data_IF_330266408152
#
_entry.id   IF_330266408152
#
_cell.length_a   1.000
_cell.length_b   1.000
_cell.length_c   1.000
_cell.angle_alpha   90.00
_cell.angle_beta   90.00
_cell.angle_gamma   90.00
#
_symmetry.space_group_name_H-M   'P 1'
#
loop_
_entity.id
_entity.type
_entity.pdbx_description
1 polymer ?
#
# COMPACT_ATOMS: atom_id res chain seq x y z
N UNK A 1 -38.38 -30.60 16.84
CA UNK A 1 -36.75 -30.27 16.22
C UNK A 1 -36.68 -30.45 15.57
N UNK A 2 -36.43 -31.82 14.60
CA UNK A 2 -36.02 -32.26 12.93
C UNK A 2 -36.48 -31.21 12.59
N UNK A 3 -37.19 -31.20 12.25
CA UNK A 3 -38.20 -29.87 11.02
C UNK A 3 -38.41 -28.99 11.45
N UNK A 4 -37.61 -28.37 12.59
CA UNK A 4 -37.43 -26.75 13.12
C UNK A 4 -36.24 -26.15 12.56
N UNK A 5 -34.95 -27.53 12.21
CA UNK A 5 -33.97 -26.92 12.14
C UNK A 5 -33.30 -27.01 10.96
N UNK A 6 -34.13 -27.72 9.43
CA UNK A 6 -34.15 -27.39 8.12
C UNK A 6 -34.66 -25.66 8.20
N UNK A 7 -35.62 -25.38 8.63
CA UNK A 7 -36.09 -24.64 7.91
C UNK A 7 -35.37 -23.19 8.05
N UNK A 8 -34.23 -23.23 9.49
CA UNK A 8 -33.59 -22.34 9.92
C UNK A 8 -32.95 -22.34 8.98
N UNK A 9 -31.70 -23.66 8.89
CA UNK A 9 -30.77 -24.11 7.62
C UNK A 9 -30.84 -22.90 6.57
N UNK A 10 -32.35 -23.21 5.67
CA UNK A 10 -32.88 -22.97 4.56
C UNK A 10 -32.83 -21.22 4.54
N UNK A 11 -33.28 -20.44 5.98
CA UNK A 11 -33.01 -18.76 5.97
C UNK A 11 -31.52 -18.73 6.20
N UNK A 12 -30.34 -19.19 6.70
CA UNK A 12 -29.34 -19.05 6.58
C UNK A 12 -28.38 -19.24 5.31
N UNK A 13 -29.17 -19.67 4.42
CA UNK A 13 -28.32 -20.36 3.00
C UNK A 13 -29.12 -19.36 1.84
N UNK A 14 -30.44 -18.60 2.75
CA UNK A 14 -30.97 -17.47 1.35
C UNK A 14 -30.29 -15.75 1.90
N UNK A 15 -29.85 -16.07 2.81
CA UNK A 15 -28.95 -14.55 3.19
C UNK A 15 -27.68 -14.75 3.36
N UNK A 16 -26.78 -14.05 2.34
CA UNK A 16 -25.04 -14.04 2.16
C UNK A 16 -24.94 -15.26 1.64
N UNK A 17 -24.03 -14.46 0.57
CA UNK A 17 -23.12 -15.66 -0.30
C UNK A 17 -21.68 -15.68 -0.14
N UNK A 18 -21.23 -17.02 -0.48
CA UNK A 18 -19.38 -16.54 -0.67
C UNK A 18 -19.16 -17.58 -1.84
N UNK A 19 -18.60 -17.99 -2.40
CA UNK A 19 -17.89 -18.28 -3.67
C UNK A 19 -16.25 -18.27 -3.82
N UNK A 20 -15.54 -19.22 -4.81
CA UNK A 20 -15.90 -19.83 -6.08
C UNK A 20 -14.98 -21.45 -6.00
N UNK A 21 -15.89 -21.80 -6.78
CA UNK A 21 -14.45 -23.62 -7.39
C UNK A 21 -13.51 -22.81 -7.93
N UNK A 22 -12.58 -24.28 -8.04
CA UNK A 22 -12.01 -24.43 -8.99
C UNK A 22 -11.58 -25.96 -9.88
N UNK A 23 -11.24 -26.53 -10.95
CA UNK A 23 -11.69 -27.77 -11.61
C UNK A 23 -10.24 -28.37 -11.93
N UNK A 24 -10.06 -29.51 -12.27
CA UNK A 24 -9.52 -30.87 -13.02
C UNK A 24 -10.21 -31.31 -13.88
N UNK A 25 -9.53 -31.29 -14.96
CA UNK A 25 -10.33 -32.43 -16.45
C UNK A 25 -9.23 -33.18 -16.82
N UNK A 26 -9.49 -34.80 -16.61
CA UNK A 26 -8.54 -35.56 -17.36
C UNK A 26 -9.60 -36.42 -17.68
N UNK A 27 -10.21 -36.79 -18.68
CA UNK A 27 -11.39 -38.23 -18.69
C UNK A 27 -10.63 -39.57 -19.39
N UNK A 28 -10.14 -40.07 -18.67
CA UNK A 28 -10.27 -41.66 -18.97
C UNK A 28 -9.51 -42.98 -18.34
N UNK A 29 -10.20 -44.23 -17.64
CA UNK A 29 -9.83 -45.18 -17.60
C UNK A 29 -9.41 -45.57 -16.32
N UNK A 30 -9.85 -46.83 -15.39
CA UNK A 30 -9.09 -47.18 -14.36
C UNK A 30 -9.68 -47.21 -12.87
N UNK A 31 -10.00 -48.20 -12.54
CA UNK A 31 -10.56 -48.73 -11.19
C UNK A 31 -9.53 -48.34 -10.46
N UNK A 32 -9.84 -47.82 -9.14
CA UNK A 32 -8.65 -48.04 -7.75
C UNK A 32 -9.05 -47.14 -6.42
N UNK A 33 -9.53 -47.90 -5.74
CA UNK A 33 -9.69 -46.89 -4.29
C UNK A 33 -8.49 -47.31 -2.93
N UNK A 34 -8.17 -46.04 -2.52
CA UNK A 34 -8.39 -45.56 -1.04
C UNK A 34 -8.10 -44.67 -0.95
N UNK A 35 -8.26 -44.28 0.21
CA UNK A 35 -7.48 -43.62 1.15
C UNK A 35 -7.58 -41.90 2.29
N UNK A 36 -8.58 -41.84 2.98
CA UNK A 36 -8.47 -40.65 3.95
C UNK A 36 -9.62 -39.61 3.54
N UNK A 37 -10.30 -39.31 4.81
CA UNK A 37 -10.73 -37.72 5.38
C UNK A 37 -11.78 -36.93 4.40
N UNK A 38 -13.43 -37.63 4.34
CA UNK A 38 -14.47 -37.35 3.73
C UNK A 38 -14.49 -35.45 4.35
N UNK A 39 -14.39 -34.69 3.70
CA UNK A 39 -15.20 -33.13 3.42
C UNK A 39 -15.58 -32.97 2.49
N UNK A 40 -16.89 -32.45 2.40
CA UNK A 40 -17.44 -32.08 0.93
C UNK A 40 -17.54 -30.46 1.17
N UNK A 41 -16.23 -29.86 0.63
CA UNK A 41 -16.55 -28.29 0.05
C UNK A 41 -17.26 -28.00 -0.74
N UNK A 42 -18.40 -27.47 -0.55
CA UNK A 42 -19.39 -26.88 -2.37
C UNK A 42 -19.03 -25.60 -2.94
N UNK A 43 -18.09 -25.45 -3.11
CA UNK A 43 -17.30 -24.00 -3.45
C UNK A 43 -18.45 -23.03 -4.55
N UNK A 44 -19.44 -23.61 -4.98
CA UNK A 44 -20.26 -22.39 -5.36
C UNK A 44 -21.75 -22.56 -5.55
N UNK A 45 -22.84 -22.04 -5.17
CA UNK A 45 -24.11 -21.82 -5.40
C UNK A 45 -24.56 -20.30 -6.40
N UNK A 46 -24.57 -20.80 -7.26
CA UNK A 46 -25.75 -19.33 -8.14
C UNK A 46 -26.29 -18.42 -7.87
N UNK A 47 -26.66 -17.17 -7.51
CA UNK A 47 -27.80 -17.01 -6.86
C UNK A 47 -29.63 -17.02 -7.79
N UNK A 48 -29.44 -18.21 -8.24
CA UNK A 48 -30.61 -18.29 -9.22
C UNK A 48 -31.26 -19.77 -8.87
N UNK A 49 -30.44 -20.16 -8.07
CA UNK A 49 -30.81 -22.00 -7.21
C UNK A 49 -32.00 -21.69 -6.62
N UNK A 50 -33.17 -22.34 -6.69
CA UNK A 50 -34.20 -22.37 -6.04
C UNK A 50 -33.94 -23.73 -5.68
N UNK A 51 -33.94 -23.34 -4.09
CA UNK A 51 -33.41 -24.60 -3.34
C UNK A 51 -34.99 -24.96 -2.77
N UNK A 52 -36.17 -24.51 -3.22
CA UNK A 52 -37.03 -25.13 -2.55
C UNK A 52 -37.60 -27.24 -3.38
N UNK A 53 -36.89 -26.68 -4.79
CA UNK A 53 -37.17 -27.83 -5.70
C UNK A 53 -35.91 -29.08 -5.88
N UNK A 54 -34.75 -28.93 -4.36
CA UNK A 54 -33.78 -30.06 -4.46
C UNK A 54 -34.72 -31.10 -3.86
N UNK A 55 -34.33 -32.18 -4.19
CA UNK A 55 -34.47 -33.18 -3.57
C UNK A 55 -33.82 -34.00 -2.03
N UNK A 56 -34.26 -33.32 -1.12
CA UNK A 56 -32.84 -33.19 0.20
C UNK A 56 -33.20 -35.05 0.52
N UNK A 57 -33.91 -35.39 -0.12
CA UNK A 57 -34.22 -37.27 0.37
C UNK A 57 -33.50 -38.35 -0.15
N UNK A 58 -32.45 -37.79 -0.94
CA UNK A 58 -31.40 -38.69 -1.35
C UNK A 58 -29.92 -38.28 -0.57
N UNK A 59 -29.92 -37.46 0.05
CA UNK A 59 -28.85 -36.98 1.08
C UNK A 59 -28.68 -37.64 2.15
N UNK A 60 -27.72 -38.82 2.26
CA UNK A 60 -27.01 -39.33 3.22
C UNK A 60 -26.44 -38.45 4.91
N UNK A 61 -27.13 -38.09 5.23
CA UNK A 61 -26.99 -37.28 6.56
C UNK A 61 -26.54 -37.75 7.20
N UNK A 62 -26.08 -38.93 7.50
CA UNK A 62 -25.74 -39.79 8.80
C UNK A 62 -23.89 -40.04 8.50
N UNK A 63 -23.60 -39.80 7.21
CA UNK A 63 -22.39 -39.36 7.21
C UNK A 63 -21.53 -37.57 6.86
N UNK A 64 -22.27 -37.12 7.45
CA UNK A 64 -21.95 -35.73 7.98
C UNK A 64 -21.72 -35.50 9.25
N UNK A 65 -19.84 -35.26 8.96
CA UNK A 65 -19.44 -35.17 10.70
C UNK A 65 -19.54 -34.27 11.46
N UNK A 66 -20.90 -33.85 11.77
CA UNK A 66 -21.66 -32.87 12.72
C UNK A 66 -20.43 -31.89 13.74
N UNK A 67 -19.68 -32.84 14.53
CA UNK A 67 -18.49 -32.19 15.49
C UNK A 67 -17.67 -31.91 15.00
N UNK A 68 -17.12 -31.96 13.77
CA UNK A 68 -16.19 -30.80 13.00
C UNK A 68 -16.66 -29.57 12.68
N UNK A 69 -17.98 -28.92 12.78
CA UNK A 69 -18.47 -27.97 12.71
C UNK A 69 -18.55 -26.99 13.45
N UNK A 70 -17.80 -25.70 13.30
CA UNK A 70 -17.65 -24.96 14.22
C UNK A 70 -18.34 -23.58 14.22
N UNK A 71 -19.57 -24.43 15.21
CA UNK A 71 -20.69 -23.62 15.98
C UNK A 71 -20.67 -22.15 16.46
N UNK A 72 -19.26 -22.07 16.73
CA UNK A 72 -19.20 -20.24 17.39
C UNK A 72 -19.24 -19.85 16.24
N UNK A 73 -18.68 -19.56 14.85
CA UNK A 73 -18.51 -19.05 13.94
C UNK A 73 -19.89 -18.94 12.68
N UNK A 74 -20.75 -19.39 13.09
CA UNK A 74 -22.18 -19.62 12.60
C UNK A 74 -22.91 -19.00 13.42
N UNK A 75 -22.87 -18.79 14.55
CA UNK A 75 -23.54 -18.43 16.01
C UNK A 75 -23.32 -16.49 16.49
N UNK A 76 -22.43 -15.88 15.92
CA UNK A 76 -21.44 -15.23 16.33
C UNK A 76 -21.63 -13.53 15.72
N UNK A 77 -22.62 -13.73 15.41
CA UNK A 77 -23.75 -12.50 14.22
C UNK A 77 -24.38 -11.98 14.99
N UNK A 78 -24.75 -12.67 16.31
CA UNK A 78 -26.15 -12.15 16.88
C UNK A 78 -26.33 -11.66 18.09
N UNK A 79 -25.64 -11.41 18.77
CA UNK A 79 -25.07 -10.87 20.19
C UNK A 79 -25.40 -9.53 20.82
N UNK A 80 -26.40 -9.19 19.87
CA UNK A 80 -27.32 -7.61 20.07
C UNK A 80 -29.33 -7.78 19.79
N UNK A 81 -29.49 -8.15 20.58
CA UNK A 81 -31.38 -8.22 20.21
C UNK A 81 -31.42 -8.86 22.17
N UNK A 82 -32.42 -7.70 22.79
CA UNK A 82 -32.76 -8.09 23.68
C UNK A 82 -33.93 -8.99 23.92
N UNK A 83 -33.83 -9.49 25.42
CA UNK A 83 -34.67 -11.03 25.62
C UNK A 83 -36.45 -10.48 25.59
N UNK A 84 -37.50 -11.10 24.45
CA UNK A 84 -38.44 -11.00 24.55
C UNK A 84 -38.91 -11.26 26.15
N UNK A 85 -39.60 -10.19 26.71
CA UNK A 85 -41.17 -10.22 27.24
C UNK A 85 -42.58 -11.09 26.99
N UNK A 86 -43.29 -11.61 27.73
CA UNK A 86 -44.72 -11.89 27.20
C UNK A 86 -45.38 -11.19 26.57
N UNK A 87 -45.71 -11.30 25.74
CA UNK A 87 -47.59 -10.50 25.30
C UNK A 87 -48.05 -11.15 24.38
N UNK A 88 -49.11 -12.53 24.49
CA UNK A 88 -50.25 -12.04 24.06
C UNK A 88 -50.24 -12.39 21.82
N UNK A 89 -50.55 -13.09 21.31
CA UNK A 89 -51.10 -13.19 20.17
C UNK A 89 -52.28 -12.33 20.08
N UNK A 90 -52.46 -11.40 18.79
CA UNK A 90 -53.91 -11.52 17.97
C UNK A 90 -53.35 -11.11 16.52
N UNK A 91 -54.61 -11.47 15.63
CA UNK A 91 -54.43 -11.67 14.24
C UNK A 91 -54.65 -10.19 14.32
N UNK A 92 -53.79 -10.06 12.97
CA UNK A 92 -54.03 -8.94 12.02
C UNK A 92 -54.26 -9.28 10.52
N UNK A 93 -56.36 -9.08 10.36
CA UNK A 93 -56.55 -9.48 9.31
C UNK A 93 -57.56 -8.39 9.17
N UNK A 94 -56.76 -7.02 9.15
CA UNK A 94 -57.78 -5.69 8.92
C UNK A 94 -56.52 -4.64 7.85
N UNK A 95 -56.96 -3.82 7.45
CA UNK A 95 -56.37 -2.59 6.22
C UNK A 95 -56.49 -3.72 4.96
N UNK A 96 -57.61 -4.08 4.43
CA UNK A 96 -57.29 -3.89 2.68
C UNK A 96 -58.68 -3.62 2.23
N UNK A 97 -59.13 -2.33 2.12
CA UNK A 97 -60.58 -1.79 1.61
C UNK A 97 -60.69 -0.22 1.99
N UNK A 98 -60.51 0.47 0.72
CA UNK A 98 -60.89 1.41 -0.12
C UNK A 98 -59.46 2.02 -0.79
N UNK A 99 -59.87 2.83 -2.34
CA UNK A 99 -61.43 2.80 -2.62
C UNK A 99 -61.08 2.53 -4.37
N UNK A 100 -62.36 2.19 -4.84
CA UNK A 100 -62.35 1.70 -6.28
C UNK A 100 -63.84 2.30 -6.99
N UNK A 101 -63.23 3.33 -8.12
CA UNK A 101 -64.17 3.92 -9.26
C UNK A 101 -62.82 4.30 -10.34
N UNK A 102 -62.83 3.91 -11.71
CA UNK A 102 -63.43 3.47 -12.61
C UNK A 102 -64.03 4.17 -13.52
N UNK A 103 -63.47 4.61 -14.77
CA UNK A 103 -64.53 4.74 -15.96
C UNK A 103 -63.66 4.83 -17.33
N UNK A 104 -64.03 3.77 -17.94
CA UNK A 104 -63.73 3.56 -19.42
C UNK A 104 -63.02 4.48 -20.56
N UNK A 105 -62.69 4.21 -21.71
CA UNK A 105 -61.63 4.60 -22.83
C UNK A 105 -61.88 5.37 -24.72
N UNK A 106 -61.48 6.30 -24.50
CA UNK A 106 -61.74 6.39 -26.43
C UNK A 106 -60.40 6.47 -26.71
N UNK A 107 -60.06 6.57 -28.30
CA UNK A 107 -59.03 6.16 -29.02
C UNK A 107 -58.45 7.69 -30.03
N UNK A 108 -56.84 6.89 -30.26
CA UNK A 108 -56.36 7.85 -31.18
C UNK A 108 -55.67 9.33 -30.77
N UNK A 109 -54.72 9.58 -31.56
CA UNK A 109 -53.76 8.96 -32.37
C UNK A 109 -52.38 9.77 -32.28
N UNK A 110 -51.13 8.68 -32.85
CA UNK A 110 -50.05 9.26 -32.90
C UNK A 110 -49.44 10.64 -33.41
N UNK A 111 -48.60 11.25 -32.72
CA UNK A 111 -47.59 12.48 -33.36
C UNK A 111 -46.28 11.92 -34.02
N UNK A 112 -46.11 12.56 -35.58
CA UNK A 112 -44.85 12.77 -36.20
C UNK A 112 -43.64 13.02 -35.68
N UNK A 113 -42.85 12.77 -35.93
CA UNK A 113 -41.08 13.49 -36.07
C UNK A 113 -41.15 14.86 -36.69
N UNK A 114 -40.66 15.89 -36.42
CA UNK A 114 -40.21 17.34 -36.99
C UNK A 114 -38.27 17.04 -37.01
N UNK A 115 -37.92 16.46 -39.02
CA UNK A 115 -36.84 16.89 -39.11
C UNK A 115 -36.42 18.59 -39.33
N UNK A 116 -35.34 18.65 -38.56
CA UNK A 116 -34.31 19.75 -39.57
C UNK A 116 -33.12 19.65 -38.44
N UNK A 117 -31.81 20.12 -38.87
CA UNK A 117 -30.73 20.33 -38.25
C UNK A 117 -30.47 21.90 -38.63
N UNK A 118 -30.02 22.53 -37.31
CA UNK A 118 -29.33 23.85 -37.57
C UNK A 118 -28.04 24.00 -37.87
N UNK A 119 -27.67 24.82 -38.63
CA UNK A 119 -26.39 25.04 -39.11
C UNK A 119 -25.11 25.58 -37.86
N UNK A 120 -23.94 25.48 -38.41
CA UNK A 120 -23.06 25.70 -37.37
C UNK A 120 -22.71 27.71 -37.88
N UNK A 121 -23.15 28.49 -36.29
CA UNK A 121 -22.58 29.52 -36.25
C UNK A 121 -21.37 29.92 -35.94
N UNK A 122 -20.47 30.59 -36.77
CA UNK A 122 -19.28 30.94 -36.71
C UNK A 122 -19.07 32.30 -36.40
N UNK A 123 -18.71 32.75 -34.89
CA UNK A 123 -18.57 33.58 -34.35
C UNK A 123 -17.70 33.65 -32.92
N UNK A 124 -15.98 33.49 -33.17
CA UNK A 124 -15.47 34.17 -32.02
C UNK A 124 -15.24 35.05 -31.35
N UNK A 125 -15.12 35.19 -30.20
CA UNK A 125 -15.28 36.46 -28.97
C UNK A 125 -13.51 36.57 -29.40
N UNK A 126 -12.86 38.10 -29.53
CA UNK A 126 -11.86 38.32 -29.01
C UNK A 126 -11.02 38.66 -27.72
N UNK A 127 -9.98 38.67 -27.09
CA UNK A 127 -9.48 38.85 -26.05
C UNK A 127 -9.90 40.18 -25.56
N UNK A 128 -10.56 40.94 -23.93
CA UNK A 128 -10.29 41.87 -23.83
C UNK A 128 -9.26 42.10 -22.41
N UNK A 129 -7.93 43.28 -22.68
CA UNK A 129 -6.70 42.67 -21.64
C UNK A 129 -7.16 44.09 -20.61
N UNK A 130 -6.91 42.81 -19.26
CA UNK A 130 -6.47 44.25 -18.26
C UNK A 130 -5.59 43.11 -16.95
N UNK A 131 -4.66 43.34 -17.35
CA UNK A 131 -3.89 43.17 -15.65
C UNK A 131 -3.83 44.06 -14.69
N UNK A 132 -3.68 43.94 -12.86
CA UNK A 132 -2.99 44.48 -12.62
C UNK A 132 -2.09 44.64 -12.23
N UNK A 133 -1.46 45.55 -12.28
CA UNK A 133 0.24 45.64 -11.84
C UNK A 133 0.47 45.45 -10.57
N UNK A 134 1.30 44.79 -10.16
CA UNK A 134 1.94 44.77 -8.53
C UNK A 134 2.31 46.42 -8.24
N UNK A 135 2.12 46.91 -7.11
CA UNK A 135 2.64 48.12 -6.60
C UNK A 135 4.27 47.65 -6.24
N UNK A 136 5.13 48.36 -6.00
CA UNK A 136 6.46 48.09 -5.95
C UNK A 136 6.86 48.84 -4.01
N UNK A 137 7.20 47.92 -3.11
CA UNK A 137 7.85 48.63 -1.53
C UNK A 137 9.11 48.20 -2.02
N UNK A 138 10.21 48.57 -2.05
CA UNK A 138 11.68 48.45 -1.65
C UNK A 138 11.86 49.67 -0.55
N UNK A 139 12.39 49.32 0.53
CA UNK A 139 13.82 50.13 1.38
C UNK A 139 14.85 50.03 1.09
N UNK A 140 15.07 51.48 0.54
CA UNK A 140 16.47 51.25 0.27
C UNK A 140 17.65 51.32 0.80
N UNK A 141 18.34 51.10 0.71
CA UNK A 141 20.00 50.43 2.07
C UNK A 141 20.88 52.07 1.86
N UNK A 142 21.04 51.86 3.90
CA UNK A 142 22.24 52.62 3.74
C UNK A 142 23.11 52.42 5.73
N UNK A 143 24.53 52.39 6.03
CA UNK A 143 25.42 52.07 5.23
C UNK A 143 26.40 51.54 5.86
N UNK A 144 27.60 51.28 5.32
CA UNK A 144 29.25 51.26 6.17
C UNK A 144 29.21 49.99 6.54
N UNK A 145 29.97 48.94 6.12
CA UNK A 145 31.00 48.15 6.67
C UNK A 145 31.99 49.01 7.45
N UNK A 146 32.52 47.48 8.81
CA UNK A 146 34.03 47.71 8.63
C UNK A 146 34.29 46.26 9.66
N UNK A 147 35.45 45.87 8.74
CA UNK A 147 36.16 44.65 8.47
C UNK A 147 37.42 44.50 7.93
N UNK A 148 38.68 44.36 8.57
CA UNK A 148 39.11 43.44 9.73
C UNK A 148 39.40 43.57 10.75
N UNK A 149 39.84 42.72 11.32
CA UNK A 149 40.76 42.84 12.61
C UNK A 149 40.89 41.23 12.73
N UNK A 150 42.81 41.26 12.37
CA UNK A 150 43.02 39.87 12.16
C UNK A 150 43.71 39.09 13.25
N UNK A 151 43.36 38.06 14.39
CA UNK A 151 44.30 37.48 15.15
C UNK A 151 43.84 35.64 14.90
N UNK A 152 44.36 35.25 14.31
CA UNK A 152 44.93 33.93 14.74
C UNK A 152 45.86 33.57 15.75
N UNK A 153 46.53 33.48 16.59
CA UNK A 153 47.39 32.85 17.16
C UNK A 153 47.70 31.58 16.20
N UNK A 154 49.22 32.45 16.22
CA UNK A 154 50.71 31.19 15.38
C UNK A 154 50.85 30.03 16.31
N UNK A 155 51.20 28.70 15.55
CA UNK A 155 51.34 27.32 16.40
C UNK A 155 52.79 28.23 17.00
N UNK A 156 53.02 27.69 17.71
CA UNK A 156 54.38 27.58 18.63
C UNK A 156 55.72 26.57 18.27
N UNK A 157 57.03 26.59 17.81
CA UNK A 157 58.04 26.20 17.17
C UNK A 157 58.47 25.04 17.45
N UNK A 158 59.01 24.06 16.31
CA UNK A 158 59.48 22.90 16.61
C UNK A 158 60.97 22.98 17.28
N UNK A 159 61.14 21.63 18.09
CA UNK A 159 62.44 21.13 18.47
C UNK A 159 63.23 20.28 18.08
N UNK A 160 64.36 19.49 18.40
CA UNK A 160 65.42 19.59 17.21
C UNK A 160 65.49 18.02 16.75
N UNK A 161 66.09 17.90 15.31
CA UNK A 161 66.65 16.66 15.07
C UNK A 161 67.66 16.05 15.36
N UNK A 162 67.85 15.05 15.47
CA UNK A 162 68.84 14.06 15.47
C UNK A 162 69.12 13.09 14.11
N UNK A 163 70.40 12.92 13.73
CA UNK A 163 70.57 12.35 12.43
C UNK A 163 71.03 10.93 12.42
N UNK A 164 70.86 10.11 12.12
CA UNK A 164 71.32 8.70 11.10
C UNK A 164 70.94 8.05 9.78
N UNK A 165 71.86 8.93 9.02
CA UNK A 165 71.73 7.83 7.20
C UNK A 165 72.54 6.96 7.66
N UNK A 166 72.15 5.30 6.52
CA UNK A 166 72.84 5.37 5.76
C UNK A 166 71.69 5.08 4.54
N UNK A 167 71.65 5.03 3.35
CA UNK A 167 72.70 5.03 2.16
C UNK A 167 72.82 3.49 1.94
N UNK A 168 72.24 3.03 0.19
CA UNK A 168 72.74 2.50 -0.90
C UNK A 168 71.78 2.04 -1.64
N UNK A 169 72.40 2.82 -2.77
CA UNK A 169 71.94 2.08 -4.38
C UNK A 169 70.60 2.39 -4.69
N UNK A 170 70.55 2.63 -6.12
CA UNK A 170 69.66 2.71 -6.88
C UNK A 170 69.60 1.46 -7.80
N UNK A 171 68.25 1.08 -8.66
CA UNK A 171 67.77 0.70 -9.28
C UNK A 171 66.35 0.76 -9.66
N UNK A 172 66.05 0.86 -10.91
CA UNK A 172 64.66 1.39 -11.53
C UNK A 172 64.30 0.20 -12.92
N UNK A 173 63.32 0.07 -13.66
CA UNK A 173 62.37 -1.00 -12.88
C UNK A 173 61.55 -2.04 -13.40
N UNK A 174 60.67 -3.18 -13.15
CA UNK A 174 60.22 -3.58 -14.36
C UNK A 174 58.73 -3.69 -14.45
N UNK A 175 58.12 -3.82 -15.67
CA UNK A 175 56.84 -2.91 -15.52
C UNK A 175 55.20 -2.71 -15.12
N UNK A 176 54.38 -2.20 -15.16
CA UNK A 176 53.23 -2.06 -14.75
C UNK A 176 52.55 -3.40 -15.48
N UNK A 177 51.81 -4.66 -14.27
CA UNK A 177 50.45 -5.44 -14.92
C UNK A 177 49.40 -4.16 -14.99
N UNK A 178 48.69 -4.37 -16.32
CA UNK A 178 47.22 -3.84 -16.94
C UNK A 178 46.06 -4.16 -15.77
N UNK A 179 45.45 -3.41 -15.53
CA UNK A 179 44.49 -3.82 -14.55
C UNK A 179 43.63 -5.56 -15.37
N UNK A 180 43.74 -6.17 -14.37
CA UNK A 180 42.67 -7.19 -14.67
C UNK A 180 41.52 -7.35 -14.13
N UNK A 181 40.24 -7.26 -14.80
CA UNK A 181 39.23 -7.44 -14.62
C UNK A 181 38.34 -7.90 -13.78
N UNK A 182 37.90 -7.79 -12.56
CA UNK A 182 37.41 -8.68 -11.40
C UNK A 182 36.24 -8.50 -11.51
N UNK A 183 35.57 -9.70 -12.18
CA UNK A 183 34.03 -9.32 -11.96
C UNK A 183 33.49 -8.72 -11.45
N UNK A 184 32.37 -7.93 -11.26
CA UNK A 184 31.23 -7.78 -10.49
C UNK A 184 30.52 -9.14 -9.83
N UNK A 185 30.61 -8.44 -8.67
CA UNK A 185 29.57 -10.24 -7.78
C UNK A 185 28.26 -10.37 -8.54
N UNK A 186 27.68 -11.46 -9.06
CA UNK A 186 26.46 -12.10 -9.37
C UNK A 186 25.67 -11.22 -8.11
N UNK A 187 24.27 -10.86 -8.66
CA UNK A 187 23.47 -10.38 -8.01
C UNK A 187 22.72 -11.44 -7.12
N UNK A 188 23.56 -11.60 -5.21
CA UNK A 188 22.98 -12.68 -4.49
C UNK A 188 21.43 -12.50 -4.53
N UNK A 189 20.98 -13.87 -4.93
CA UNK A 189 19.82 -14.08 -4.81
C UNK A 189 19.15 -13.24 -3.33
N UNK A 190 18.04 -12.48 -3.17
CA UNK A 190 17.64 -12.46 -1.97
C UNK A 190 17.20 -13.55 -1.24
N UNK A 191 18.17 -14.02 -0.22
CA UNK A 191 17.26 -14.69 0.69
C UNK A 191 16.89 -14.73 1.67
N UNK A 192 15.41 -15.08 1.39
CA UNK A 192 13.78 -14.59 2.05
C UNK A 192 13.94 -14.86 3.71
N UNK A 193 14.98 -14.10 4.67
CA UNK A 193 14.91 -14.03 5.89
C UNK A 193 14.31 -12.89 6.45
N UNK A 194 13.08 -12.62 5.60
CA UNK A 194 12.13 -12.04 6.29
C UNK A 194 10.61 -11.70 6.31
N UNK A 195 9.92 -13.33 6.97
CA UNK A 195 8.52 -13.25 6.54
C UNK A 195 7.60 -13.25 5.51
N UNK A 196 6.65 -13.61 5.92
CA UNK A 196 5.95 -14.06 4.49
C UNK A 196 5.33 -12.74 3.54
N UNK A 197 5.60 -11.75 3.55
CA UNK A 197 5.86 -10.47 2.97
C UNK A 197 7.63 -9.91 2.98
N UNK A 198 7.80 -8.69 1.64
CA UNK A 198 9.32 -7.97 1.65
C UNK A 198 8.92 -7.03 2.47
N UNK A 199 8.13 -6.32 2.70
CA UNK A 199 7.97 -5.00 3.14
C UNK A 199 6.43 -4.83 3.16
N UNK A 200 6.18 -3.78 4.82
CA UNK A 200 4.78 -3.60 4.63
C UNK A 200 4.93 -1.91 4.44
N UNK A 201 3.68 -0.99 4.10
CA UNK A 201 3.54 0.68 4.90
C UNK A 201 2.74 0.35 6.01
N UNK A 202 3.33 1.31 7.21
CA UNK A 202 2.99 1.50 8.04
C UNK A 202 2.11 3.17 8.39
N UNK A 203 1.27 2.99 8.64
CA UNK A 203 0.92 4.28 9.55
C UNK A 203 0.22 4.36 11.10
N UNK A 204 0.97 3.97 12.10
CA UNK A 204 1.04 3.80 13.50
C UNK A 204 -0.08 4.76 14.24
N UNK A 205 -0.94 5.87 13.64
CA UNK A 205 -2.15 6.61 14.12
C UNK A 205 -3.03 5.44 14.87
N UNK A 206 -3.27 6.33 15.89
CA UNK A 206 -4.57 5.53 16.75
C UNK A 206 -5.94 5.44 15.63
N UNK A 207 -6.75 4.49 15.99
CA UNK A 207 -8.24 4.96 15.21
C UNK A 207 -8.83 6.11 14.64
N UNK A 208 -9.16 6.91 15.93
CA UNK A 208 -9.49 8.39 15.87
C UNK A 208 -8.49 9.27 14.87
N UNK A 209 -7.41 9.24 14.52
CA UNK A 209 -6.20 10.08 13.52
C UNK A 209 -5.05 10.49 15.02
N UNK A 210 -5.49 10.28 16.15
CA UNK A 210 -4.64 11.16 17.06
C UNK A 210 -3.16 10.03 17.46
N UNK A 211 -2.36 11.10 17.78
CA UNK A 211 -0.50 10.56 17.93
C UNK A 211 -0.86 8.89 18.49
N UNK A 212 0.08 7.94 18.37
CA UNK A 212 0.20 6.34 19.43
C UNK A 212 1.43 7.04 20.09
N UNK A 213 1.27 5.82 20.99
CA UNK A 213 2.38 6.05 22.16
C UNK A 213 3.51 4.76 21.79
N UNK A 214 4.78 5.18 22.81
CA UNK A 214 6.06 4.14 22.35
C UNK A 214 5.40 2.86 22.33
N UNK A 215 4.34 2.95 23.35
CA UNK A 215 4.15 1.44 23.64
C UNK A 215 3.38 0.32 22.63
N UNK A 216 2.00 1.52 21.89
CA UNK A 216 1.26 1.03 21.22
C UNK A 216 2.26 0.58 19.63
N UNK A 217 3.17 1.36 19.70
CA UNK A 217 4.11 1.43 17.83
C UNK A 217 4.87 -0.04 19.26
N UNK A 218 5.45 0.16 19.75
CA UNK A 218 6.19 -1.29 20.20
C UNK A 218 5.41 -2.81 20.29
N UNK A 219 4.12 -2.52 20.30
CA UNK A 219 3.29 -3.79 20.59
C UNK A 219 2.80 -4.01 18.59
N UNK A 220 2.63 -2.93 17.83
CA UNK A 220 2.37 -3.32 16.99
C UNK A 220 3.39 -3.73 15.79
N UNK A 221 4.61 -2.77 15.84
CA UNK A 221 5.91 -3.41 14.84
C UNK A 221 6.94 -5.04 15.26
N UNK A 222 6.18 -5.38 16.91
CA UNK A 222 6.29 -6.67 17.14
C UNK A 222 5.57 -7.84 16.36
N UNK A 223 4.37 -7.56 16.11
CA UNK A 223 3.43 -7.95 15.16
C UNK A 223 4.16 -8.17 13.51
N UNK A 224 4.23 -6.72 13.00
CA UNK A 224 4.64 -7.14 11.74
C UNK A 224 5.93 -7.67 11.62
N UNK A 225 6.67 -7.85 12.86
CA UNK A 225 7.99 -8.45 12.36
C UNK A 225 7.91 -9.96 11.73
N UNK A 226 6.35 -10.26 12.94
CA UNK A 226 6.37 -11.89 12.41
C UNK A 226 6.16 -11.99 10.90
N UNK A 227 5.87 -11.28 10.40
CA UNK A 227 5.04 -11.13 8.20
C UNK A 227 6.13 -10.44 7.97
N UNK A 228 6.92 -9.61 8.21
CA UNK A 228 7.96 -9.23 7.47
C UNK A 228 9.51 -8.27 7.75
N UNK A 229 10.26 -8.20 7.05
CA UNK A 229 11.70 -7.84 7.62
C UNK A 229 11.79 -5.92 7.51
N UNK A 230 11.15 -5.10 6.43
CA UNK A 230 10.98 -3.73 6.31
C UNK A 230 10.07 -3.09 6.55
N UNK A 231 9.49 -1.90 7.00
CA UNK A 231 8.68 -0.77 7.07
C UNK A 231 8.68 0.15 6.31
N UNK A 232 7.80 0.68 5.57
CA UNK A 232 7.51 2.50 4.98
C UNK A 232 7.20 3.24 6.06
N UNK A 233 7.59 4.07 6.15
CA UNK A 233 6.58 5.46 6.66
C UNK A 233 6.45 7.12 5.92
N UNK A 234 5.33 7.38 6.17
CA UNK A 234 5.26 8.38 5.18
C UNK A 234 5.44 9.70 5.82
N UNK A 235 5.70 9.87 6.86
CA UNK A 235 6.52 11.49 7.37
C UNK A 235 7.37 11.33 8.55
N UNK A 236 7.28 11.94 9.35
CA UNK A 236 7.83 12.34 10.55
C UNK A 236 6.85 12.83 11.02
N UNK A 237 6.01 12.94 11.02
CA UNK A 237 4.53 13.14 11.75
C UNK A 237 4.39 12.27 12.87
N UNK A 238 3.98 12.96 14.21
CA UNK A 238 3.49 12.25 15.37
C UNK A 238 4.60 11.65 16.18
N UNK A 239 5.87 12.20 15.45
CA UNK A 239 7.14 11.53 15.94
C UNK A 239 7.53 10.19 15.61
N UNK A 240 6.55 10.05 14.70
CA UNK A 240 6.31 8.45 14.36
C UNK A 240 7.73 7.32 14.26
N UNK A 241 8.81 8.31 12.76
CA UNK A 241 10.13 7.58 13.10
C UNK A 241 10.84 7.08 14.34
N UNK A 242 10.53 8.66 15.51
CA UNK A 242 10.99 8.29 16.46
C UNK A 242 10.75 7.12 17.29
N UNK A 243 9.57 6.99 17.06
CA UNK A 243 8.81 6.11 18.05
C UNK A 243 8.83 4.19 17.68
N UNK A 244 9.33 4.46 16.57
CA UNK A 244 9.49 3.69 15.47
C UNK A 244 10.73 3.05 15.84
N UNK A 245 11.76 4.02 15.54
CA UNK A 245 13.36 3.33 16.12
C UNK A 245 13.35 2.63 17.62
N UNK A 246 12.76 3.71 18.44
CA UNK A 246 12.75 3.54 19.68
C UNK A 246 12.16 2.09 20.13
N UNK A 247 11.03 1.64 19.31
CA UNK A 247 10.21 0.53 19.29
C UNK A 247 11.15 -0.42 19.67
N UNK A 248 12.10 -0.69 17.86
CA UNK A 248 12.86 -1.54 17.08
C UNK A 248 14.33 -1.69 18.15
N UNK A 249 15.00 -0.47 18.65
CA UNK A 249 16.45 -1.10 19.27
C UNK A 249 15.82 -1.14 20.89
N UNK A 250 14.61 -0.75 21.43
CA UNK A 250 14.50 -0.94 23.12
C UNK A 250 13.73 -2.74 23.09
N UNK A 251 13.43 -3.09 21.84
CA UNK A 251 12.83 -4.63 21.92
C UNK A 251 13.45 -5.68 21.01
N UNK A 252 14.56 -5.12 20.32
CA UNK A 252 15.71 -5.84 19.39
C UNK A 252 14.69 -6.33 18.50
N UNK A 253 13.59 -5.61 17.73
CA UNK A 253 12.60 -6.09 16.50
C UNK A 253 13.80 -6.36 15.20
N UNK A 254 13.81 -7.46 14.49
CA UNK A 254 14.08 -7.67 13.46
C UNK A 254 13.68 -6.89 12.39
N UNK A 255 13.48 -5.29 12.31
CA UNK A 255 12.83 -4.51 11.25
C UNK A 255 13.95 -3.34 10.78
N UNK A 256 13.82 -3.24 9.31
CA UNK A 256 14.43 -1.89 8.97
C UNK A 256 13.38 -1.21 8.68
N UNK A 257 13.58 0.51 8.22
CA UNK A 257 13.08 1.42 8.07
C UNK A 257 13.26 2.16 6.94
N UNK A 258 12.13 2.23 6.17
CA UNK A 258 12.36 3.48 4.82
C UNK A 258 11.62 4.63 5.19
N UNK A 259 11.88 5.70 5.97
CA UNK A 259 11.40 6.81 6.23
C UNK A 259 10.42 7.60 5.02
N UNK A 260 9.66 8.41 5.48
CA UNK A 260 9.71 9.53 4.52
C UNK A 260 9.32 10.92 4.80
N UNK A 261 9.56 11.96 3.59
CA UNK A 261 9.78 13.62 4.02
C UNK A 261 8.19 13.62 3.77
N UNK A 262 7.37 14.62 4.55
CA UNK A 262 5.93 14.83 4.06
C UNK A 262 6.42 16.22 3.25
N UNK A 263 6.06 16.73 2.03
CA UNK A 263 6.36 17.94 1.17
C UNK A 263 5.18 18.64 0.60
N UNK A 264 3.81 17.99 0.49
CA UNK A 264 2.43 18.08 -0.28
C UNK A 264 2.77 19.85 0.80
N UNK A 265 2.49 19.80 2.30
CA UNK A 265 2.64 20.77 3.42
C UNK A 265 3.53 22.47 3.03
N UNK A 266 4.04 21.87 1.59
CA UNK A 266 5.46 23.10 1.92
C UNK A 266 6.52 23.00 2.33
N UNK A 267 7.55 23.89 2.00
CA UNK A 267 9.12 23.62 2.41
C UNK A 267 9.05 23.57 4.19
N UNK A 268 8.28 24.87 4.98
CA UNK A 268 8.39 24.36 6.11
C UNK A 268 8.23 23.40 6.90
N UNK A 269 7.17 22.39 6.30
CA UNK A 269 6.64 21.00 6.85
C UNK A 269 7.71 20.21 6.09
N UNK A 270 8.44 20.44 4.91
CA UNK A 270 9.74 19.33 4.48
C UNK A 270 10.96 19.69 5.46
N UNK A 271 11.18 20.73 5.70
CA UNK A 271 11.68 21.33 6.75
C UNK A 271 12.21 20.52 8.10
N UNK A 272 10.86 20.95 8.61
CA UNK A 272 10.52 19.95 10.14
C UNK A 272 10.58 18.23 9.68
N UNK A 273 10.01 17.72 8.81
CA UNK A 273 10.51 15.95 9.17
C UNK A 273 11.78 16.00 8.53
N UNK A 274 12.34 16.58 7.42
CA UNK A 274 14.05 16.56 7.52
C UNK A 274 15.02 16.84 8.78
N UNK A 275 14.53 17.71 9.69
CA UNK A 275 15.16 17.79 10.73
C UNK A 275 15.08 16.79 11.69
N UNK A 276 13.67 16.63 12.26
CA UNK A 276 13.47 15.12 13.00
C UNK A 276 13.85 13.94 12.36
N UNK A 277 14.14 13.72 10.76
CA UNK A 277 15.09 12.86 10.31
C UNK A 277 16.26 12.81 11.11
N UNK A 278 17.21 13.65 10.68
CA UNK A 278 18.66 14.13 10.97
C UNK A 278 18.82 14.20 12.42
N UNK A 279 17.45 14.32 13.62
CA UNK A 279 17.80 14.69 14.77
C UNK A 279 17.79 12.94 15.09
N UNK A 280 16.58 12.12 14.79
CA UNK A 280 16.61 10.77 15.07
C UNK A 280 17.76 9.68 14.80
N UNK A 281 18.31 9.82 13.28
CA UNK A 281 19.49 9.11 12.70
C UNK A 281 20.91 9.79 14.01
N UNK A 282 21.24 10.65 13.97
CA UNK A 282 22.15 10.88 14.88
C UNK A 282 22.10 10.50 16.40
N UNK A 283 21.02 10.17 16.56
CA UNK A 283 20.60 9.90 18.43
C UNK A 283 20.90 8.49 18.34
N UNK A 284 20.39 7.64 17.38
CA UNK A 284 19.88 6.10 17.83
C UNK A 284 21.08 5.53 16.63
N UNK A 285 21.70 5.88 15.33
CA UNK A 285 22.43 5.28 14.50
C UNK A 285 21.36 5.23 12.93
N UNK A 286 22.37 4.84 12.09
CA UNK A 286 21.77 4.82 10.61
C UNK A 286 21.48 2.90 10.35
N UNK A 287 21.83 2.71 11.26
CA UNK A 287 21.77 0.79 11.09
C UNK A 287 20.58 0.07 10.78
N UNK A 288 19.45 0.78 10.77
CA UNK A 288 18.26 0.13 10.10
C UNK A 288 17.40 1.47 9.59
N UNK A 289 18.30 2.03 8.98
CA UNK A 289 17.57 3.35 7.93
C UNK A 289 18.05 2.70 6.25
N UNK A 290 17.25 1.83 5.44
CA UNK A 290 17.30 1.96 4.59
C UNK A 290 17.10 2.61 3.23
N UNK A 291 16.60 3.50 3.48
CA UNK A 291 17.06 4.69 2.18
C UNK A 291 15.52 6.08 2.44
N UNK A 292 15.60 6.58 2.34
CA UNK A 292 14.90 8.30 2.38
C UNK A 292 13.81 8.84 1.61
N UNK A 293 12.35 8.24 1.41
CA UNK A 293 11.83 9.20 0.35
C UNK A 293 11.44 10.87 0.64
N UNK A 294 11.40 11.13 0.01
CA UNK A 294 11.08 12.65 -0.37
C UNK A 294 9.90 12.80 -1.82
N UNK A 295 9.02 13.27 -0.40
CA UNK A 295 7.26 13.08 -1.08
C UNK A 295 6.85 11.57 -1.29
N UNK A 296 5.30 11.90 -1.33
CA UNK A 296 4.39 10.60 -2.14
C UNK A 296 3.41 11.38 -2.61
N UNK A 297 3.87 11.21 -3.77
CA UNK A 297 2.64 11.68 -5.20
C UNK A 297 2.28 12.92 -5.45
N UNK A 298 3.67 13.77 -5.26
CA UNK A 298 3.59 15.16 -4.94
C UNK A 298 3.16 15.43 -6.62
N UNK A 299 3.58 14.96 -7.56
CA UNK A 299 3.50 15.22 -9.12
C UNK A 299 2.07 14.97 -9.37
N UNK A 300 1.39 14.00 -9.14
CA UNK A 300 -0.39 13.67 -9.51
C UNK A 300 -0.85 14.65 -8.53
N UNK A 301 -0.96 15.06 -7.39
CA UNK A 301 -1.30 16.70 -6.79
C UNK A 301 -0.94 17.66 -7.13
N UNK A 302 -0.26 18.09 -8.40
CA UNK A 302 -0.03 18.72 -8.68
C UNK A 302 1.58 19.85 -8.39
N UNK A 303 2.31 19.45 -7.94
CA UNK A 303 3.69 20.30 -7.60
C UNK A 303 4.60 19.80 -9.05
N UNK A 304 4.95 21.06 -9.11
CA UNK A 304 5.99 20.81 -10.61
C UNK A 304 7.37 19.86 -10.27
N UNK A 305 7.57 19.11 -11.05
CA UNK A 305 8.48 18.32 -10.86
C UNK A 305 10.11 19.05 -10.59
N UNK A 306 10.32 20.29 -10.99
CA UNK A 306 11.50 21.25 -10.50
C UNK A 306 11.21 21.24 -9.26
N UNK A 307 9.78 21.69 -8.36
CA UNK A 307 10.06 21.74 -7.04
C UNK A 307 10.35 20.51 -6.14
N UNK A 308 9.75 19.20 -6.73
CA UNK A 308 10.37 17.88 -5.95
C UNK A 308 11.54 17.71 -6.43
N UNK A 309 12.30 18.11 -7.25
CA UNK A 309 13.60 17.49 -7.79
C UNK A 309 14.39 18.83 -6.90
N UNK A 310 13.86 19.47 -6.65
CA UNK A 310 14.66 21.11 -5.41
C UNK A 310 14.58 20.32 -4.18
N UNK A 311 13.36 19.70 -3.43
CA UNK A 311 13.59 18.81 -2.72
C UNK A 311 14.06 17.88 -2.30
N UNK A 312 14.38 17.20 -3.01
CA UNK A 312 15.12 15.56 -2.99
C UNK A 312 16.80 16.05 -3.07
N UNK A 313 17.12 16.81 -3.81
CA UNK A 313 18.43 17.57 -3.94
C UNK A 313 18.45 18.85 -2.18
N UNK A 314 17.71 19.39 -1.97
CA UNK A 314 17.76 19.39 -0.62
C UNK A 314 18.33 18.77 0.66
N UNK A 315 17.23 17.42 0.82
CA UNK A 315 17.35 16.49 1.70
C UNK A 315 19.07 15.88 1.11
N UNK A 316 18.99 15.54 -0.41
CA UNK A 316 20.61 14.66 -0.45
C UNK A 316 21.66 15.80 0.16
N UNK A 317 21.74 17.33 0.32
CA UNK A 317 22.75 18.15 0.40
C UNK A 317 23.00 18.35 1.93
N UNK A 318 21.69 18.10 2.78
CA UNK A 318 21.49 17.94 4.06
C UNK A 318 22.17 16.72 4.84
N UNK A 319 22.04 15.59 4.20
CA UNK A 319 22.46 14.31 4.66
C UNK A 319 24.07 14.32 4.15
N UNK A 320 24.57 14.31 3.09
CA UNK A 320 25.85 14.63 2.89
C UNK A 320 26.80 15.85 4.06
N UNK A 321 25.84 16.82 4.08
CA UNK A 321 26.43 17.94 4.96
C UNK A 321 26.65 17.29 6.35
N UNK A 322 25.61 16.25 7.12
CA UNK A 322 25.51 15.88 8.22
C UNK A 322 26.39 14.05 8.87
N UNK A 323 26.89 14.07 7.46
CA UNK A 323 27.81 12.73 7.44
C UNK A 323 27.32 11.42 7.51
N UNK A 324 25.77 11.73 6.71
CA UNK A 324 24.47 10.33 6.19
C UNK A 324 24.48 11.00 4.59
N UNK A 325 25.65 11.14 4.14
CA UNK A 325 25.70 11.28 2.31
C UNK A 325 25.57 9.19 2.20
N UNK A 326 25.79 8.12 2.90
CA UNK A 326 25.59 6.64 2.22
C UNK A 326 24.18 6.21 2.34
N UNK A 327 23.11 7.18 3.00
CA UNK A 327 21.56 6.83 2.92
C UNK A 327 21.09 7.27 1.99
N UNK A 328 20.29 6.06 0.66
CA UNK A 328 19.84 6.28 -0.45
C UNK A 328 18.76 7.40 -0.33
N UNK A 329 18.57 8.26 -1.12
CA UNK A 329 17.61 9.77 -1.25
C UNK A 329 16.52 9.22 -2.70
N UNK A 330 15.71 8.97 -2.80
CA UNK A 330 14.40 9.37 -3.94
C UNK A 330 13.26 9.68 -3.50
N UNK A 331 12.00 9.85 -4.59
CA UNK A 331 10.87 9.93 -4.02
C UNK A 331 9.95 8.95 -4.49
N UNK A 332 8.77 8.79 -3.97
CA UNK A 332 7.70 7.93 -4.51
C UNK A 332 6.78 8.82 -5.14
N UNK A 333 6.65 7.81 -6.54
CA UNK A 333 4.89 8.60 -7.38
C UNK A 333 4.37 7.64 -7.89
N UNK A 334 3.26 7.63 -8.75
CA UNK A 334 2.59 6.96 -9.23
C UNK A 334 3.31 6.63 -10.44
N UNK A 335 3.01 5.03 -10.84
CA UNK A 335 4.03 5.30 -12.61
C UNK A 335 3.64 5.84 -13.59
N UNK A 336 2.88 6.26 -13.92
CA UNK A 336 2.19 7.82 -14.97
C UNK A 336 2.54 8.69 -14.82
N UNK A 337 3.06 8.58 -13.62
CA UNK A 337 3.72 10.57 -13.22
C UNK A 337 5.42 10.53 -12.42
N UNK A 338 5.78 9.01 -13.01
CA UNK A 338 7.37 8.75 -12.57
C UNK A 338 7.94 8.91 -14.19
N UNK A 339 9.03 9.73 -14.09
CA UNK A 339 9.68 10.93 -15.12
C UNK A 339 10.95 10.18 -15.21
N UNK A 340 11.85 10.01 -16.55
CA UNK A 340 13.32 9.66 -16.12
C UNK A 340 14.34 10.87 -15.58
N UNK A 341 13.75 12.36 -15.39
CA UNK A 341 14.18 13.36 -14.84
C UNK A 341 14.25 13.47 -13.41
N UNK A 342 13.33 12.89 -13.51
CA UNK A 342 12.83 12.40 -11.51
C UNK A 342 14.33 11.33 -10.98
N UNK A 343 13.72 10.12 -11.81
CA UNK A 343 15.13 8.95 -12.42
C UNK A 343 16.13 9.25 -11.81
N UNK A 344 16.81 10.49 -12.83
CA UNK A 344 17.87 11.10 -12.69
C UNK A 344 18.78 11.83 -11.62
N UNK A 345 17.76 11.70 -10.39
CA UNK A 345 18.08 12.79 -9.21
C UNK A 345 17.79 11.60 -8.08
N UNK A 346 17.12 10.39 -8.56
CA UNK A 346 16.91 9.38 -7.70
C UNK A 346 18.01 8.58 -7.43
N UNK A 347 18.28 7.81 -6.37
CA UNK A 347 19.05 6.63 -6.13
C UNK A 347 18.63 5.34 -6.57
N UNK A 348 16.92 5.27 -6.48
CA UNK A 348 16.28 4.17 -7.18
C UNK A 348 14.96 4.84 -7.66
N UNK A 349 14.03 4.07 -8.54
CA UNK A 349 12.74 4.32 -8.75
C UNK A 349 11.93 3.78 -7.61
N UNK A 350 10.76 4.46 -7.09
CA UNK A 350 9.97 3.75 -6.05
C UNK A 350 8.30 4.51 -6.74
N UNK A 351 8.03 3.45 -6.96
CA UNK A 351 6.79 3.20 -7.92
C UNK A 351 5.08 3.08 -6.74
N UNK A 352 4.20 3.43 -6.90
CA UNK A 352 2.97 3.41 -6.50
C UNK A 352 2.41 2.70 -7.74
N UNK A 353 1.77 1.57 -7.47
CA UNK A 353 0.58 0.50 -8.71
C UNK A 353 0.40 0.02 -7.89
N UNK A 354 -1.04 0.92 -8.45
CA UNK A 354 -2.63 -0.28 -8.07
C UNK A 354 -3.38 -0.30 -9.05
N UNK A 355 -4.16 -1.80 -9.41
CA UNK A 355 -4.52 -2.15 -10.17
C UNK A 355 -6.13 -1.97 -9.83
N UNK A 356 -6.48 -2.19 -8.25
CA UNK A 356 -7.62 -2.18 -7.82
C UNK A 356 -8.19 -0.63 -8.78
N UNK A 357 -7.80 -0.12 -8.11
CA UNK A 357 -8.48 1.35 -9.25
C UNK A 357 -8.69 0.87 -10.69
N UNK A 358 -7.71 0.61 -11.28
CA UNK A 358 -8.17 0.11 -12.54
C UNK A 358 -9.41 0.22 -13.57
N UNK A 359 -9.42 0.71 -14.43
CA UNK A 359 -11.40 1.07 -15.09
C UNK A 359 -11.70 -0.23 -15.20
N UNK A 360 -11.09 -1.40 -15.43
CA UNK A 360 -11.52 -2.69 -16.16
C UNK A 360 -10.76 -3.81 -15.03
N UNK A 361 -12.07 -4.29 -14.31
CA UNK A 361 -11.37 -5.27 -13.90
C UNK A 361 -11.68 -6.74 -14.58
N UNK A 362 -11.13 -7.82 -14.23
CA UNK A 362 -10.54 -9.27 -15.23
C UNK A 362 -10.72 -10.37 -14.13
N UNK A 363 -9.59 -10.01 -13.57
CA UNK A 363 -9.18 -11.25 -12.56
C UNK A 363 -8.31 -10.94 -11.87
N UNK A 364 -8.09 -11.03 -10.59
CA UNK A 364 -7.19 -11.23 -9.16
C UNK A 364 -5.36 -11.20 -10.44
N UNK A 365 -5.59 -12.68 -11.46
CA UNK A 365 -4.86 -12.87 -11.72
C UNK A 365 -4.33 -11.85 -13.05
N UNK A 366 -5.01 -11.11 -14.05
CA UNK A 366 -4.81 -9.84 -14.50
C UNK A 366 -4.18 -8.69 -13.82
N UNK A 367 -4.96 -8.34 -13.11
CA UNK A 367 -4.97 -7.47 -11.91
C UNK A 367 -3.09 -7.73 -11.39
N UNK A 368 -2.46 -8.38 -10.64
CA UNK A 368 -1.03 -8.51 -10.91
C UNK A 368 -0.63 -8.50 -11.96
N UNK A 369 -0.68 -9.39 -12.94
CA UNK A 369 0.14 -9.08 -13.91
C UNK A 369 -0.03 -7.76 -14.58
N UNK A 370 -0.78 -7.00 -14.71
CA UNK A 370 -1.13 -5.47 -14.89
C UNK A 370 -0.10 -4.61 -14.17
N UNK A 371 -0.12 -4.36 -12.61
CA UNK A 371 1.02 -4.04 -12.02
C UNK A 371 2.57 -4.38 -12.39
N UNK A 372 2.70 -5.29 -12.45
CA UNK A 372 3.98 -5.90 -13.11
C UNK A 372 4.41 -5.43 -14.06
N UNK A 373 3.77 -5.29 -15.29
CA UNK A 373 4.16 -5.23 -16.55
C UNK A 373 4.08 -3.65 -16.49
N UNK A 374 3.49 -2.61 -15.49
CA UNK A 374 3.61 -1.88 -15.41
C UNK A 374 5.02 -1.06 -15.02
N UNK A 375 5.19 -1.99 -13.68
CA UNK A 375 6.69 -1.91 -13.41
C UNK A 375 7.58 -2.35 -14.08
N UNK A 376 7.74 -3.09 -15.22
CA UNK A 376 8.66 -3.17 -16.41
C UNK A 376 8.99 -2.12 -17.32
N UNK A 377 7.31 -1.54 -17.39
CA UNK A 377 7.72 -0.43 -18.58
C UNK A 377 8.34 0.88 -17.44
N UNK A 378 8.91 1.09 -16.46
CA UNK A 378 8.99 1.84 -15.77
C UNK A 378 10.93 1.80 -15.69
N UNK A 379 11.01 -0.28 -15.68
CA UNK A 379 12.19 -0.37 -15.39
C UNK A 379 13.15 -0.19 -16.72
N UNK A 380 12.15 -0.25 -17.98
CA UNK A 380 13.06 -0.50 -19.09
C UNK A 380 13.34 0.95 -19.65
N UNK A 381 11.93 1.75 -19.82
CA UNK A 381 11.89 2.84 -20.08
C UNK A 381 12.32 4.24 -19.20
N UNK A 382 12.55 4.45 -17.78
CA UNK A 382 12.58 5.02 -16.88
C UNK A 382 13.55 5.30 -16.17
N UNK A 383 13.50 4.15 -15.92
CA UNK A 383 15.05 3.99 -14.46
C UNK A 383 16.04 4.40 -15.01
N UNK A 384 16.54 4.06 -15.55
CA UNK A 384 18.08 4.15 -16.65
C UNK A 384 19.01 3.29 -15.85
N UNK A 385 18.61 2.07 -15.58
CA UNK A 385 19.04 0.90 -15.41
C UNK A 385 19.31 1.02 -13.48
N UNK A 386 18.53 2.38 -13.09
CA UNK A 386 18.80 2.13 -11.28
C UNK A 386 17.60 0.53 -11.11
N UNK A 387 17.65 0.50 -9.40
CA UNK A 387 16.52 -0.41 -9.28
C UNK A 387 15.32 0.11 -9.17
N UNK A 388 14.37 -1.13 -9.58
CA UNK A 388 13.06 -0.18 -9.13
C UNK A 388 12.14 -1.19 -7.79
N UNK A 389 11.37 -0.10 -7.01
CA UNK A 389 10.87 -1.01 -6.35
C UNK A 389 9.23 -0.59 -6.12
N UNK A 390 8.12 -1.42 -6.16
CA UNK A 390 6.73 -0.99 -5.31
C UNK A 390 7.56 -0.18 -3.85
N UNK A 391 6.74 1.14 -4.13
CA UNK A 391 6.47 2.10 -2.72
C UNK A 391 4.91 1.68 -2.36
N UNK A 392 3.76 1.12 -3.19
CA UNK A 392 2.75 0.64 -2.70
C UNK A 392 1.91 -0.37 -3.99
N UNK A 393 1.14 -1.36 -3.56
CA UNK A 393 0.83 -2.01 -4.01
C UNK A 393 -0.30 -2.95 -3.40
N UNK A 394 -1.85 -2.92 -3.30
CA UNK A 394 -2.89 -3.83 -2.59
C UNK A 394 -3.97 -3.93 -3.21
N UNK A 395 -4.55 -4.45 -2.45
CA UNK A 395 -6.09 -4.57 -2.38
C UNK A 395 -6.97 -4.74 -1.19
N UNK A 396 -8.16 -3.58 -1.08
CA UNK A 396 -8.96 -3.64 -0.20
C UNK A 396 -10.03 -4.87 -0.07
N UNK A 397 -10.67 -5.15 1.33
CA UNK A 397 -11.21 -6.42 1.59
C UNK A 397 -12.76 -5.81 1.43
N UNK A 398 -13.07 -4.60 1.35
CA UNK A 398 -14.10 -3.81 1.58
C UNK A 398 -14.26 -2.49 1.15
N UNK A 399 -15.75 -2.01 0.94
CA UNK A 399 -15.80 -0.79 0.14
C UNK A 399 -16.00 -1.28 -1.32
N UNK A 400 -15.93 0.24 -2.00
CA UNK A 400 -15.82 0.23 -3.57
C UNK A 400 -14.89 0.73 -4.18
N UNK A 401 -14.36 0.83 -5.26
CA UNK A 401 -13.17 1.30 -6.06
C UNK A 401 -13.54 0.83 -7.52
N UNK A 402 -15.21 0.86 -8.01
CA UNK A 402 -15.78 0.86 -9.44
C UNK A 402 -15.68 -0.80 -9.30
N UNK A 403 -15.05 -0.97 -10.84
CA UNK A 403 -15.19 -2.39 -11.00
C UNK A 403 -14.54 -3.47 -10.01
N UNK A 404 -13.59 -3.55 -9.45
CA UNK A 404 -12.50 -4.42 -8.70
C UNK A 404 -13.43 -4.84 -7.35
N UNK A 405 -14.13 -6.06 -7.77
CA UNK A 405 -14.59 -6.14 -6.42
C UNK A 405 -13.79 -6.69 -4.81
N UNK A 406 -14.11 -6.09 -4.32
CA UNK A 406 -13.32 -6.01 -3.12
C UNK A 406 -14.04 -6.89 -1.85
N UNK A 407 -13.08 -7.88 -1.87
CA UNK A 407 -13.28 -9.14 -0.16
C UNK A 407 -11.79 -9.34 0.31
N UNK A 408 -12.24 -10.02 1.42
CA UNK A 408 -11.00 -10.43 1.82
C UNK A 408 -10.31 -11.94 1.46
N UNK A 409 -11.60 -12.43 0.50
CA UNK A 409 -10.82 -13.77 -0.20
C UNK A 409 -9.78 -12.70 -1.42
N UNK A 410 -10.14 -12.23 -2.30
CA UNK A 410 -9.47 -11.36 -2.80
C UNK A 410 -8.10 -10.28 -2.44
N UNK A 411 -8.61 -10.09 -1.33
CA UNK A 411 -7.01 -8.89 -0.50
C UNK A 411 -5.79 -10.64 -0.74
N UNK A 412 -6.42 -11.71 0.31
CA UNK A 412 -5.52 -12.85 0.59
C UNK A 412 -5.14 -13.24 -0.72
N UNK A 413 -6.15 -13.69 -2.30
CA UNK A 413 -5.30 -14.01 -3.80
C UNK A 413 -4.63 -13.00 -3.90
N UNK A 414 -4.86 -11.47 -3.99
CA UNK A 414 -4.05 -10.69 -4.82
C UNK A 414 -2.40 -10.47 -3.72
N UNK A 415 -2.67 -10.67 -2.62
CA UNK A 415 -1.44 -10.55 -1.77
C UNK A 415 -0.39 -11.76 -2.20
N UNK A 416 -1.51 -13.09 -2.22
CA UNK A 416 0.00 -14.35 -2.40
C UNK A 416 -0.04 -13.94 -3.80
N UNK A 417 -0.63 -13.92 -4.81
CA UNK A 417 0.07 -13.81 -5.98
C UNK A 417 0.78 -12.62 -6.74
N UNK A 418 0.58 -11.15 -6.01
CA UNK A 418 1.59 -10.36 -6.08
C UNK A 418 2.87 -10.71 -5.64
N UNK A 419 2.95 -11.26 -4.20
CA UNK A 419 4.05 -11.68 -4.18
C UNK A 419 5.20 -12.53 -4.74
N UNK A 420 4.27 -13.70 -5.03
CA UNK A 420 4.83 -14.66 -6.10
C UNK A 420 5.21 -13.90 -7.62
N UNK A 421 4.44 -13.05 -7.91
CA UNK A 421 4.97 -12.56 -8.93
C UNK A 421 6.35 -11.43 -9.38
N UNK A 422 5.92 -10.55 -8.36
CA UNK A 422 7.32 -9.85 -7.68
C UNK A 422 8.59 -10.43 -7.79
N UNK A 423 8.48 -11.61 -6.33
CA UNK A 423 9.58 -12.34 -6.23
C UNK A 423 10.33 -13.09 -7.37
N UNK A 424 9.19 -13.35 -8.59
CA UNK A 424 9.49 -13.95 -9.82
C UNK A 424 10.21 -13.19 -10.35
N UNK A 425 9.80 -11.77 -10.27
CA UNK A 425 10.37 -10.80 -11.68
C UNK A 425 11.55 -9.83 -10.94
N UNK A 426 11.40 -9.97 -9.60
CA UNK A 426 13.07 -9.35 -9.11
C UNK A 426 12.98 -8.16 -8.44
N UNK A 427 11.47 -8.05 -7.92
CA UNK A 427 10.57 -6.97 -7.31
C UNK A 427 10.78 -6.53 -5.59
N UNK A 428 11.48 -5.61 -5.26
CA UNK A 428 11.46 -5.56 -4.06
C UNK A 428 10.30 -4.61 -3.72
N UNK A 429 9.23 -4.59 -2.45
CA UNK A 429 7.91 -4.28 -2.69
C UNK A 429 7.22 -3.52 -1.19
N UNK A 430 6.40 -3.02 -0.90
CA UNK A 430 5.60 -2.47 0.20
C UNK A 430 4.33 -2.62 0.17
N UNK A 431 3.47 -3.87 0.56
CA UNK A 431 2.25 -4.44 0.40
C UNK A 431 1.74 -3.31 1.11
N UNK A 432 0.25 -2.49 0.50
CA UNK A 432 -0.17 -1.27 1.28
C UNK A 432 -1.83 -2.02 1.81
N UNK A 433 -1.73 -2.32 3.51
CA UNK A 433 -0.99 -1.69 4.13
C UNK A 433 -0.72 -3.11 5.41
N UNK A 434 -0.25 -2.28 6.46
CA UNK A 434 -0.30 -3.24 7.69
C UNK A 434 -1.12 -3.15 8.31
N UNK A 435 -2.36 -2.19 8.69
CA UNK A 435 -3.52 -2.55 9.26
C UNK A 435 -4.32 -1.08 9.04
N UNK A 436 -6.16 -1.73 8.65
CA UNK A 436 -6.94 -1.28 8.86
C UNK A 436 -7.02 0.24 9.15
N UNK A 437 -7.00 1.63 8.03
CA UNK A 437 -6.96 2.73 8.54
C UNK A 437 -7.98 3.62 9.31
N UNK A 438 -8.80 3.08 10.31
CA UNK A 438 -9.84 3.48 10.06
C UNK A 438 -9.89 5.30 11.15
N UNK A 439 -8.37 5.82 11.16
CA UNK A 439 -8.11 6.91 11.06
C UNK A 439 -8.89 8.03 9.72
N UNK A 440 -9.00 7.26 8.72
CA UNK A 440 -8.77 8.15 7.43
C UNK A 440 -10.72 8.13 7.09
N UNK A 441 -11.39 8.35 8.63
CA UNK A 441 -12.48 9.42 8.52
C UNK A 441 -13.24 10.51 7.85
N UNK A 442 -14.21 9.88 6.54
CA UNK A 442 -14.44 10.54 4.98
C UNK A 442 -13.83 10.47 3.74
N UNK A 443 -12.75 9.07 3.82
CA UNK A 443 -12.08 8.73 2.69
C UNK A 443 -13.63 7.71 2.68
N UNK A 444 -13.36 7.66 1.48
CA UNK A 444 -14.31 5.92 1.00
C UNK A 444 -13.83 5.01 1.56
N UNK A 445 -14.80 3.69 1.85
CA UNK A 445 -14.55 2.43 2.63
C UNK A 445 -13.46 1.71 2.67
N UNK A 446 -13.44 1.41 1.25
CA UNK A 446 -11.80 1.05 0.77
C UNK A 446 -10.74 1.49 1.25
N UNK A 447 -10.48 2.81 1.35
CA UNK A 447 -9.56 3.07 1.81
C UNK A 447 -9.18 2.87 3.21
N UNK A 448 -9.96 2.75 3.92
CA UNK A 448 -9.78 2.09 5.46
C UNK A 448 -10.05 0.83 5.32
N UNK A 449 -9.99 0.00 4.64
CA UNK A 449 -9.88 -1.87 4.24
C UNK A 449 -8.61 -2.29 3.86
N UNK A 450 -7.31 -1.45 3.65
CA UNK A 450 -5.97 -2.25 2.68
C UNK A 450 -5.37 -2.96 3.81
N UNK A 451 -5.62 -3.04 5.02
CA UNK A 451 -4.66 -3.44 5.76
C UNK A 451 -4.80 -4.84 6.08
N UNK A 452 -3.59 -5.46 6.05
CA UNK A 452 -3.57 -7.22 6.55
C UNK A 452 -3.60 -7.57 7.81
N UNK A 453 -3.71 -6.37 8.43
CA UNK A 453 -4.22 -6.72 10.01
C UNK A 453 -5.48 -5.63 10.23
N UNK A 454 -6.20 -5.83 11.08
CA UNK A 454 -7.51 -5.04 11.43
C UNK A 454 -7.16 -3.64 11.99
N UNK A 455 -7.30 -2.85 12.29
CA UNK A 455 -7.23 -1.87 13.20
C UNK A 455 -6.60 -1.98 14.31
N UNK A 456 -7.53 -3.21 15.26
CA UNK A 456 -6.55 -3.44 16.72
C UNK A 456 -5.48 -4.43 16.53
N UNK A 457 -4.96 -4.66 15.30
CA UNK A 457 -4.04 -5.43 14.54
C UNK A 457 -4.31 -7.10 15.08
N UNK A 458 -5.68 -7.03 14.65
CA UNK A 458 -5.78 -8.32 14.89
C UNK A 458 -5.59 -8.74 13.47
N UNK A 459 -5.18 -10.53 13.15
CA UNK A 459 -4.69 -10.72 11.43
C UNK A 459 -6.08 -11.12 11.06
N UNK A 460 -6.60 -10.46 9.84
CA UNK A 460 -7.53 -10.59 8.96
C UNK A 460 -7.68 -12.22 8.30
N UNK A 461 -6.42 -12.87 8.46
CA UNK A 461 -6.01 -14.24 7.61
C UNK A 461 -5.08 -14.76 8.17
N UNK A 462 -4.88 -16.00 7.73
CA UNK A 462 -3.52 -16.81 8.25
C UNK A 462 -2.73 -16.52 7.66
N UNK A 463 -1.44 -15.72 7.75
CA UNK A 463 -0.39 -15.64 7.11
C UNK A 463 0.00 -16.60 6.43
N UNK A 464 0.13 -17.87 7.13
CA UNK A 464 0.68 -19.38 6.23
C UNK A 464 0.17 -19.16 5.12
N UNK A 465 -0.84 -18.72 4.75
CA UNK A 465 -1.55 -18.72 3.07
C UNK A 465 -0.42 -18.10 2.44
N UNK A 466 0.12 -17.04 2.84
CA UNK A 466 1.21 -16.00 1.77
C UNK A 466 2.50 -17.00 1.62
N UNK A 467 2.67 -18.30 2.27
CA UNK A 467 3.74 -18.63 2.24
C UNK A 467 4.30 -19.56 1.11
N UNK A 468 3.27 -19.64 0.21
CA UNK A 468 3.11 -20.55 -1.34
C UNK A 468 3.00 -20.14 -2.52
N UNK A 469 3.78 -20.33 -3.59
CA UNK A 469 3.84 -20.05 -4.97
C UNK A 469 3.59 -21.25 -5.63
#
# INVERSE_FOLDING_TARGET
MRACISSWLLAAIAGSQLVSAAPIAAISGGVGLAGRDNGIAVDYVPASVDWSKVDWSQVNWSAVNWDAVNWQSVFSSRDTIPSPSETTYSSAQDQLDSAVAISAPVSDPAPELPSKAPEPSSAAPEPSPVAPEPSPVVPEPSPAVPKPSSAAPEPSPPAPTTTSKPEYTSSSPPPKPEPSTSAAPEPETPSNSGGSLWGLTYSPYNTDGSCPDLATVSSQLKKIAQVTGNIRLYSTDCSQLRLAVQAIKNNNIGLTIHPGIWVSEGAARMQSDLDEFVSVVKQYGSDIIDGLSVGNEETSKGMSESTLIGYINQARSRLQAEGLGHIPVFTTEQDAHFTSSLASVCDLVQVNIYSVFDSIFTSIDASVKSVIQRADNIRNNVAGGKPVRFGETGWSSAGNTGPSPLSLVNEIAYAQKFKCAAASAGYDYFYFEAKNALWKQGEPDSEQNFGIFSADFVPKFDFGLLNYC
#
